data_IF_058889214540
#
_entry.id   IF_058889214540
#
_cell.length_a   1.000
_cell.length_b   1.000
_cell.length_c   1.000
_cell.angle_alpha   90.00
_cell.angle_beta   90.00
_cell.angle_gamma   90.00
#
_symmetry.space_group_name_H-M   'P 1'
#
loop_
_entity.id
_entity.type
_entity.pdbx_description
1 polymer ?
#
# COMPACT_ATOMS: atom_id res chain seq x y z
N UNK A 1 -5.24 8.99 16.40
CA UNK A 1 -5.24 9.58 17.41
C UNK A 1 -5.29 8.07 18.55
N UNK A 2 -4.40 8.13 20.33
CA UNK A 2 -4.42 7.38 21.02
C UNK A 2 -5.81 5.95 21.15
N UNK A 3 -6.44 6.92 21.26
CA UNK A 3 -8.23 5.75 21.08
C UNK A 3 -8.57 5.14 20.20
N UNK A 4 -7.84 5.31 18.65
CA UNK A 4 -8.07 4.78 17.36
C UNK A 4 -7.07 3.72 17.63
N UNK A 5 -5.50 3.87 18.21
CA UNK A 5 -4.70 2.79 18.01
C UNK A 5 -5.18 1.58 18.93
N UNK A 6 -5.72 2.11 20.15
CA UNK A 6 -6.14 1.15 20.91
C UNK A 6 -7.23 0.04 20.33
N UNK A 7 -8.14 0.70 19.83
CA UNK A 7 -9.10 0.28 19.06
C UNK A 7 -9.22 -0.76 18.29
N UNK A 8 -8.25 -0.37 17.33
CA UNK A 8 -7.41 -1.33 16.21
C UNK A 8 -6.38 -2.26 16.40
N UNK A 9 -5.83 -2.15 17.91
CA UNK A 9 -5.05 -3.42 18.39
C UNK A 9 -6.15 -4.24 18.99
N UNK A 10 -7.01 -4.07 19.42
CA UNK A 10 -8.14 -4.78 20.65
C UNK A 10 -9.42 -5.05 19.48
N UNK A 11 -9.40 -5.18 18.28
CA UNK A 11 -10.10 -5.42 17.46
C UNK A 11 -10.84 -6.91 17.28
N UNK A 12 -9.75 -7.73 17.35
CA UNK A 12 -9.91 -9.58 18.06
C UNK A 12 -9.91 -9.72 19.36
N UNK A 13 -10.30 -8.76 20.15
CA UNK A 13 -10.75 -9.42 21.13
C UNK A 13 -12.19 -9.50 21.52
N UNK A 14 -12.53 -10.67 22.08
CA UNK A 14 -13.98 -11.40 22.52
C UNK A 14 -14.44 -11.22 24.26
N UNK A 15 -15.65 -10.61 23.50
CA UNK A 15 -16.21 -10.07 25.16
C UNK A 15 -16.09 -11.30 26.29
N UNK A 16 -15.81 -12.40 25.79
CA UNK A 16 -15.98 -13.18 27.04
C UNK A 16 -14.20 -13.65 27.29
N UNK A 17 -13.58 -12.95 27.33
CA UNK A 17 -11.80 -12.92 27.60
C UNK A 17 -10.99 -13.99 26.19
N UNK A 18 -11.85 -14.71 25.49
CA UNK A 18 -10.99 -15.78 24.39
C UNK A 18 -10.52 -15.04 23.32
N UNK A 19 -10.15 -13.70 22.84
CA UNK A 19 -10.14 -13.02 22.43
C UNK A 19 -8.47 -12.54 22.21
N UNK A 20 -7.90 -12.05 21.29
CA UNK A 20 -6.66 -11.60 21.45
C UNK A 20 -6.05 -10.31 20.67
N UNK A 21 -5.26 -10.35 20.89
CA UNK A 21 -3.75 -10.38 21.58
C UNK A 21 -3.75 -10.29 23.37
N UNK A 22 -4.52 -9.98 24.07
CA UNK A 22 -3.94 -9.74 25.44
C UNK A 22 -5.46 -10.13 26.74
N UNK A 23 -6.37 -10.61 25.86
CA UNK A 23 -7.27 -11.55 26.52
C UNK A 23 -8.18 -10.64 27.23
N UNK A 24 -8.39 -9.82 26.98
CA UNK A 24 -9.10 -8.62 27.24
C UNK A 24 -11.10 -9.20 27.09
N UNK A 25 -11.55 -8.66 28.55
CA UNK A 25 -12.96 -9.60 28.98
C UNK A 25 -13.86 -7.95 29.08
N UNK A 26 -15.31 -8.26 28.61
CA UNK A 26 -16.05 -7.07 28.82
C UNK A 26 -15.81 -6.00 28.26
N UNK A 27 -15.77 -5.33 29.29
CA UNK A 27 -15.76 -3.40 29.35
C UNK A 27 -14.20 -2.96 29.07
N UNK A 28 -13.38 -3.81 29.71
CA UNK A 28 -11.70 -3.68 29.43
C UNK A 28 -11.39 -3.71 27.67
N UNK A 29 -12.24 -4.31 26.92
CA UNK A 29 -12.23 -4.15 25.47
C UNK A 29 -12.88 -2.21 25.41
N UNK A 30 -11.81 -1.65 24.93
CA UNK A 30 -12.33 -0.26 23.69
C UNK A 30 -13.80 -0.19 23.28
N UNK A 31 -14.36 0.71 23.88
CA UNK A 31 -15.90 0.13 22.83
C UNK A 31 -15.63 0.35 21.43
N UNK A 32 -14.69 1.13 20.86
CA UNK A 32 -14.88 1.24 19.71
C UNK A 32 -14.33 0.52 18.79
N UNK A 33 -13.43 -0.71 19.55
CA UNK A 33 -12.96 -2.30 19.41
C UNK A 33 -14.15 -3.08 19.17
N UNK A 34 -15.08 -2.97 20.43
CA UNK A 34 -16.50 -3.84 20.45
C UNK A 34 -17.29 -3.64 19.18
N UNK A 35 -17.25 -1.87 18.89
CA UNK A 35 -18.35 -1.73 17.74
C UNK A 35 -17.55 -2.34 16.27
N UNK A 36 -16.13 -2.33 16.31
CA UNK A 36 -15.94 -2.39 14.87
C UNK A 36 -15.80 -3.77 14.49
N UNK A 37 -15.25 -4.84 15.94
CA UNK A 37 -15.38 -6.42 15.29
C UNK A 37 -16.93 -6.93 15.50
N UNK A 38 -17.94 -6.55 15.72
CA UNK A 38 -19.14 -6.67 15.97
C UNK A 38 -19.26 -6.44 14.13
N UNK A 39 -19.43 -4.84 13.72
CA UNK A 39 -19.48 -4.43 12.37
C UNK A 39 -18.74 -5.53 11.74
N UNK A 40 -17.15 -5.52 11.29
CA UNK A 40 -16.81 -6.83 10.63
C UNK A 40 -17.19 -7.83 9.98
N UNK A 41 -17.85 -8.29 11.40
CA UNK A 41 -18.35 -9.89 11.09
C UNK A 41 -19.79 -9.84 10.34
N UNK A 42 -20.76 -8.58 11.16
CA UNK A 42 -21.71 -8.56 10.29
C UNK A 42 -21.99 -8.23 8.64
N UNK A 43 -20.99 -7.47 8.70
CA UNK A 43 -20.94 -7.08 7.05
C UNK A 43 -20.40 -8.52 6.34
N UNK A 44 -19.45 -8.99 6.83
CA UNK A 44 -18.91 -10.20 6.22
C UNK A 44 -19.98 -11.58 5.72
N UNK A 45 -20.92 -11.59 6.89
CA UNK A 45 -22.04 -12.29 7.01
C UNK A 45 -23.00 -11.96 6.14
N UNK A 46 -23.34 -10.55 5.90
CA UNK A 46 -24.24 -9.86 5.36
C UNK A 46 -24.17 -10.06 3.38
N UNK A 47 -22.74 -9.81 3.69
CA UNK A 47 -22.12 -10.22 1.68
C UNK A 47 -22.44 -11.77 1.23
N UNK A 48 -21.98 -12.92 2.15
CA UNK A 48 -22.52 -13.84 2.51
C UNK A 48 -24.16 -14.51 2.07
N UNK A 49 -24.74 -14.13 3.26
CA UNK A 49 -25.97 -14.70 3.62
C UNK A 49 -27.29 -13.34 3.69
N UNK A 50 -26.85 -12.23 3.49
CA UNK A 50 -28.02 -11.16 3.48
C UNK A 50 -28.09 -10.46 4.83
N UNK A 51 -29.26 -9.91 5.07
CA UNK A 51 -29.27 -9.46 6.37
C UNK A 51 -29.91 -10.49 7.48
N UNK A 52 -30.91 -11.25 7.10
CA UNK A 52 -30.64 -12.55 7.59
C UNK A 52 -30.14 -13.43 8.29
N UNK A 53 -28.46 -13.42 7.87
CA UNK A 53 -27.76 -14.76 8.13
C UNK A 53 -26.72 -13.37 8.99
N UNK A 54 -27.05 -12.12 8.46
CA UNK A 54 -26.01 -10.93 9.72
C UNK A 54 -26.56 -10.82 10.96
N UNK A 55 -27.92 -10.91 11.01
CA UNK A 55 -28.57 -10.84 12.11
C UNK A 55 -28.28 -12.29 13.01
N UNK A 56 -28.19 -13.47 12.21
CA UNK A 56 -28.12 -14.43 12.99
C UNK A 56 -26.68 -14.85 13.61
N UNK A 57 -25.50 -14.65 12.85
CA UNK A 57 -24.87 -14.50 13.64
C UNK A 57 -24.11 -13.72 14.43
N UNK A 58 -25.07 -12.40 14.76
CA UNK A 58 -24.73 -11.29 15.88
C UNK A 58 -25.41 -11.93 16.93
N UNK A 59 -26.90 -12.56 16.50
CA UNK A 59 -27.42 -12.79 17.95
C UNK A 59 -26.88 -14.08 18.49
N UNK A 60 -26.31 -15.42 18.03
CA UNK A 60 -25.39 -16.27 18.02
C UNK A 60 -24.27 -16.06 19.01
N UNK A 61 -23.43 -14.96 18.77
CA UNK A 61 -22.02 -14.80 19.09
C UNK A 61 -21.99 -13.95 20.63
N UNK A 62 -23.34 -13.17 20.58
CA UNK A 62 -23.75 -12.25 21.83
C UNK A 62 -23.57 -12.59 23.10
N UNK A 63 -22.73 -12.15 23.71
CA UNK A 63 -22.35 -12.38 25.30
C UNK A 63 -20.40 -13.46 25.27
N UNK A 64 -20.46 -13.85 24.01
CA UNK A 64 -19.02 -14.65 23.89
C UNK A 64 -18.07 -13.96 22.73
N UNK A 65 -18.00 -13.12 21.70
CA UNK A 65 -17.75 -12.46 20.75
C UNK A 65 -18.22 -11.28 20.92
N UNK A 66 -19.29 -10.69 21.16
CA UNK A 66 -19.68 -9.08 20.98
C UNK A 66 -20.51 -9.02 22.15
N UNK A 67 -20.09 -7.60 22.33
CA UNK A 67 -20.96 -6.86 23.49
C UNK A 67 -22.03 -7.38 23.87
N UNK A 68 -23.19 -7.83 24.42
CA UNK A 68 -24.31 -7.87 24.18
C UNK A 68 -25.31 -6.39 24.27
N UNK A 69 -25.03 -5.54 24.45
CA UNK A 69 -25.93 -4.03 24.32
C UNK A 69 -25.24 -3.93 23.23
N UNK A 70 -24.37 -3.64 22.24
CA UNK A 70 -24.09 -3.10 20.97
C UNK A 70 -25.23 -4.36 20.06
N UNK A 71 -25.05 -5.54 20.25
CA UNK A 71 -25.48 -7.03 19.76
C UNK A 71 -27.39 -6.08 19.32
N UNK A 72 -27.67 -6.01 20.64
CA UNK A 72 -29.21 -5.80 21.05
C UNK A 72 -29.32 -4.35 19.87
N UNK A 73 -28.26 -2.83 20.44
CA UNK A 73 -28.60 -2.10 19.21
C UNK A 73 -28.47 -2.18 17.68
N UNK A 74 -27.35 -2.99 17.64
CA UNK A 74 -27.74 -3.37 15.63
C UNK A 74 -28.59 -4.30 15.22
N UNK A 75 -29.40 -4.76 16.12
CA UNK A 75 -30.94 -5.69 15.96
C UNK A 75 -31.60 -4.97 15.91
N UNK A 76 -31.90 -3.71 16.55
CA UNK A 76 -33.19 -3.04 16.64
C UNK A 76 -32.74 -1.71 15.23
N UNK A 77 -31.87 -2.02 14.98
CA UNK A 77 -31.37 -0.93 13.77
C UNK A 77 -31.24 -1.51 12.39
N UNK A 78 -30.82 -2.79 12.42
CA UNK A 78 -31.14 -3.35 10.96
C UNK A 78 -32.38 -3.52 11.38
N UNK A 79 -33.58 -4.17 12.04
CA UNK A 79 -35.00 -4.19 11.58
C UNK A 79 -36.03 -3.14 10.82
N UNK A 80 -35.04 -1.87 10.84
CA UNK A 80 -35.21 -0.53 10.47
C UNK A 80 -35.40 -0.66 8.99
N UNK A 81 -34.31 -1.80 8.56
CA UNK A 81 -34.02 -2.02 7.59
C UNK A 81 -33.12 -0.55 6.69
N UNK A 82 -32.78 0.71 6.71
CA UNK A 82 -31.85 1.88 6.26
C UNK A 82 -30.65 1.46 6.43
N UNK A 83 -30.21 0.51 7.60
CA UNK A 83 -29.20 0.53 7.45
C UNK A 83 -28.14 -0.77 5.98
N UNK A 84 -29.22 -1.87 5.60
CA UNK A 84 -29.59 -2.33 4.64
C UNK A 84 -29.47 -2.13 3.69
N UNK A 85 -30.51 -1.08 3.37
CA UNK A 85 -30.46 0.23 1.96
C UNK A 85 -28.96 0.74 1.73
N UNK A 86 -28.52 1.17 3.21
CA UNK A 86 -27.39 1.97 2.90
C UNK A 86 -25.89 1.42 2.44
N UNK A 87 -26.15 -0.13 2.91
CA UNK A 87 -24.82 -1.32 2.42
C UNK A 87 -24.91 -1.75 1.05
N UNK A 88 -26.51 -1.50 0.63
CA UNK A 88 -26.73 -1.65 -0.96
C UNK A 88 -26.33 -0.88 -1.77
N UNK A 89 -25.88 0.33 -1.36
CA UNK A 89 -25.94 1.30 -2.24
C UNK A 89 -24.29 1.37 -3.22
N UNK A 90 -24.53 1.93 -4.38
CA UNK A 90 -23.09 1.67 -5.52
C UNK A 90 -22.19 2.32 -5.10
N UNK A 91 -22.38 3.30 -4.34
CA UNK A 91 -21.07 3.94 -3.66
C UNK A 91 -21.19 4.40 -2.52
N UNK A 92 -20.82 3.40 -1.59
CA UNK A 92 -21.09 3.14 -0.34
C UNK A 92 -19.74 4.05 0.76
N UNK A 93 -18.51 4.43 -0.18
CA UNK A 93 -17.32 5.06 0.31
C UNK A 93 -17.59 6.64 0.27
N UNK A 94 -18.35 7.00 -0.80
CA UNK A 94 -19.13 8.28 -0.55
C UNK A 94 -20.07 8.36 0.45
N UNK A 95 -20.89 7.65 0.87
CA UNK A 95 -21.72 7.78 1.91
C UNK A 95 -21.36 7.81 3.14
N UNK A 96 -19.86 6.80 3.57
CA UNK A 96 -19.34 6.57 4.53
C UNK A 96 -18.41 7.85 4.98
N UNK A 97 -17.82 8.59 3.65
CA UNK A 97 -17.06 9.81 3.92
C UNK A 97 -17.98 10.93 4.20
N UNK A 98 -19.17 11.11 4.26
CA UNK A 98 -20.34 12.06 4.32
C UNK A 98 -20.14 12.30 5.83
N UNK A 99 -19.98 11.16 6.61
CA UNK A 99 -20.41 10.63 8.08
C UNK A 99 -19.65 11.46 8.72
N UNK A 100 -18.19 11.71 8.37
CA UNK A 100 -17.20 12.43 9.15
C UNK A 100 -17.83 13.65 9.91
N UNK A 101 -17.20 14.14 10.78
CA UNK A 101 -17.76 15.15 11.59
C UNK A 101 -17.22 16.42 11.23
N UNK A 102 -18.05 17.43 10.90
CA UNK A 102 -17.37 18.48 9.51
C UNK A 102 -16.78 19.26 10.65
N UNK A 103 -16.26 19.23 12.13
CA UNK A 103 -14.92 20.05 13.05
C UNK A 103 -13.88 19.21 13.16
N UNK A 104 -14.02 17.62 12.86
CA UNK A 104 -12.80 16.90 13.10
C UNK A 104 -12.02 16.40 11.59
N UNK A 105 -12.76 17.28 10.41
CA UNK A 105 -11.89 17.17 9.09
C UNK A 105 -10.63 17.92 8.98
N UNK A 106 -9.50 16.96 9.16
CA UNK A 106 -8.14 17.46 8.65
C UNK A 106 -7.88 17.87 7.27
N UNK A 107 -7.88 18.95 6.57
CA UNK A 107 -7.15 19.32 5.59
C UNK A 107 -6.11 18.70 5.28
N UNK A 108 -5.53 17.55 4.26
CA UNK A 108 -4.37 17.14 3.87
C UNK A 108 -3.13 17.65 3.33
N UNK A 109 -2.58 18.44 4.20
CA UNK A 109 -1.61 19.44 3.98
C UNK A 109 -0.26 18.60 3.29
N UNK A 110 0.95 18.85 2.48
CA UNK A 110 1.52 18.16 2.23
C UNK A 110 2.53 17.40 2.81
N UNK A 111 2.53 17.88 4.50
CA UNK A 111 3.54 17.21 5.03
C UNK A 111 3.12 15.68 5.76
N UNK A 112 1.49 16.05 5.83
CA UNK A 112 0.46 14.54 5.81
C UNK A 112 0.76 13.70 5.16
N UNK A 113 0.26 13.87 3.73
CA UNK A 113 0.78 13.47 2.67
C UNK A 113 1.88 12.84 2.97
N UNK A 114 3.06 13.32 3.17
CA UNK A 114 4.49 12.80 3.50
C UNK A 114 4.57 11.68 4.13
N UNK A 115 3.95 12.07 5.62
CA UNK A 115 3.62 10.72 6.44
C UNK A 115 2.79 9.96 5.92
N UNK A 116 2.06 9.94 5.19
CA UNK A 116 1.01 8.78 4.94
C UNK A 116 1.62 8.10 4.08
N UNK A 117 2.63 9.06 3.13
CA UNK A 117 3.49 7.89 2.34
C UNK A 117 4.29 6.90 2.64
N UNK A 118 5.24 7.26 3.78
CA UNK A 118 6.24 6.94 5.00
C UNK A 118 5.12 5.71 5.54
N UNK A 119 4.14 5.84 6.00
CA UNK A 119 3.25 4.69 6.86
C UNK A 119 2.89 3.85 6.07
N UNK A 120 2.52 4.15 4.96
CA UNK A 120 2.33 2.80 3.57
C UNK A 120 3.07 2.25 3.32
N UNK A 121 4.52 3.31 2.63
CA UNK A 121 5.71 2.43 2.42
C UNK A 121 6.19 1.34 3.84
N UNK A 122 6.00 1.82 4.91
CA UNK A 122 6.30 1.03 5.93
C UNK A 122 4.94 -0.38 5.92
N UNK A 123 4.03 -0.50 5.07
CA UNK A 123 3.09 -1.44 5.26
C UNK A 123 2.94 -2.62 4.15
N UNK A 124 3.62 -1.86 2.69
CA UNK A 124 3.95 -2.43 1.88
C UNK A 124 5.15 -3.39 2.18
N UNK A 125 6.18 -2.89 2.64
CA UNK A 125 7.43 -3.60 3.03
C UNK A 125 7.56 -4.50 3.87
N UNK A 126 6.14 -4.30 5.19
CA UNK A 126 6.36 -5.50 5.86
C UNK A 126 5.46 -6.51 5.32
N UNK A 127 4.83 -6.50 4.36
CA UNK A 127 4.17 -7.26 3.19
C UNK A 127 5.00 -8.63 3.38
N UNK A 128 6.70 -8.45 2.89
CA UNK A 128 7.67 -9.18 2.69
C UNK A 128 8.85 -9.21 3.48
N UNK A 129 9.56 -10.06 4.25
CA UNK A 129 10.90 -9.42 4.70
C UNK A 129 11.95 -9.62 3.90
N UNK A 130 11.58 -9.49 2.89
CA UNK A 130 12.80 -8.92 1.68
C UNK A 130 12.83 -7.61 1.26
N UNK A 131 11.59 -7.15 1.51
CA UNK A 131 11.03 -5.71 1.49
C UNK A 131 11.75 -4.48 2.20
N UNK A 132 12.33 -5.12 3.43
CA UNK A 132 12.54 -3.84 4.55
C UNK A 132 13.59 -2.70 4.05
N UNK A 133 12.42 -1.69 4.40
CA UNK A 133 12.93 -0.35 3.71
C UNK A 133 13.59 -0.06 2.28
N UNK A 134 13.08 -1.26 1.73
CA UNK A 134 13.42 -1.22 0.14
C UNK A 134 12.38 0.22 -0.30
N UNK A 135 11.15 0.85 -0.03
CA UNK A 135 10.65 1.53 -0.51
C UNK A 135 11.07 2.98 0.30
N UNK A 136 12.46 3.08 0.99
CA UNK A 136 12.62 3.93 1.69
C UNK A 136 13.64 4.48 1.26
N UNK A 137 14.82 3.34 0.59
CA UNK A 137 15.98 3.56 -0.28
C UNK A 137 15.64 3.96 -2.05
N UNK A 138 14.94 3.34 -2.30
CA UNK A 138 14.40 3.64 -3.23
C UNK A 138 13.76 5.34 -3.92
N UNK A 139 12.94 5.66 -2.75
CA UNK A 139 12.30 7.05 -2.89
C UNK A 139 13.68 7.65 -2.20
N UNK A 140 14.75 7.75 -1.93
CA UNK A 140 15.69 8.38 -1.35
C UNK A 140 16.43 8.57 -2.78
N UNK A 141 16.95 7.47 -3.66
CA UNK A 141 17.89 7.28 -4.46
C UNK A 141 17.17 8.37 -5.63
N UNK A 142 15.83 8.08 -6.16
CA UNK A 142 15.10 8.76 -7.05
C UNK A 142 15.06 10.09 -6.90
N UNK A 143 15.05 10.71 -5.38
CA UNK A 143 14.64 12.26 -4.97
C UNK A 143 16.54 12.99 -4.71
N UNK A 144 17.22 12.31 -4.98
CA UNK A 144 18.79 12.37 -5.10
C UNK A 144 19.37 12.98 -7.04
N UNK A 145 18.50 11.41 -7.16
CA UNK A 145 18.87 12.27 -9.01
C UNK A 145 18.00 13.14 -9.00
N UNK A 146 16.89 13.22 -9.11
CA UNK A 146 15.95 14.15 -9.33
C UNK A 146 16.75 15.74 -8.87
N UNK A 147 16.94 15.62 -7.91
CA UNK A 147 17.70 16.90 -8.03
C UNK A 147 18.93 17.58 -8.61
N UNK A 148 19.60 16.21 -8.66
CA UNK A 148 20.88 16.14 -9.14
C UNK A 148 20.40 16.94 -10.38
N UNK A 149 19.44 16.01 -11.51
CA UNK A 149 19.48 16.58 -12.48
C UNK A 149 18.65 18.09 -12.93
N UNK A 150 18.36 18.27 -11.71
CA UNK A 150 17.43 20.03 -11.95
C UNK A 150 16.40 20.13 -11.55
N UNK A 151 15.42 19.08 -11.27
CA UNK A 151 13.66 18.66 -11.26
C UNK A 151 13.07 19.91 -9.97
N UNK A 152 12.22 20.87 -10.00
CA UNK A 152 11.94 21.35 -8.86
C UNK A 152 11.24 20.93 -7.96
N UNK A 153 11.65 21.74 -6.87
CA UNK A 153 11.48 20.61 -5.83
C UNK A 153 9.70 20.08 -5.48
N UNK A 154 8.69 20.54 -6.17
CA UNK A 154 7.33 19.83 -5.69
C UNK A 154 7.82 18.86 -6.65
N UNK A 155 8.22 18.80 -7.75
CA UNK A 155 8.11 17.07 -8.37
C UNK A 155 9.56 16.42 -7.86
N UNK A 156 10.64 17.16 -7.13
CA UNK A 156 11.25 15.67 -6.14
C UNK A 156 10.45 14.97 -5.65
N UNK A 157 9.41 15.74 -4.98
CA UNK A 157 8.35 15.76 -3.57
C UNK A 157 7.29 14.80 -3.94
N UNK A 158 7.01 15.04 -5.19
CA UNK A 158 6.09 13.83 -5.77
C UNK A 158 6.78 12.68 -6.22
N UNK A 159 8.07 12.55 -6.69
CA UNK A 159 8.66 11.39 -7.22
C UNK A 159 9.13 10.66 -5.94
N UNK A 160 9.25 11.33 -4.79
CA UNK A 160 9.79 10.39 -3.18
C UNK A 160 8.32 9.69 -3.12
N UNK A 161 7.08 10.32 -3.09
CA UNK A 161 5.91 10.04 -2.77
C UNK A 161 6.11 9.01 -3.62
N UNK A 162 5.77 8.65 -4.64
CA UNK A 162 5.90 7.79 -6.28
C UNK A 162 7.03 6.81 -5.83
N UNK A 163 8.07 6.52 -5.12
CA UNK A 163 9.22 5.92 -4.87
C UNK A 163 8.46 4.96 -3.53
N UNK A 164 8.21 5.84 -2.55
CA UNK A 164 7.61 5.11 -1.70
C UNK A 164 6.21 3.87 -1.62
N UNK A 165 5.13 4.68 -2.91
CA UNK A 165 4.18 3.67 -3.06
C UNK A 165 4.05 3.35 -4.07
N UNK A 166 5.15 2.88 -4.46
CA UNK A 166 4.96 2.29 -6.29
C UNK A 166 5.03 0.90 -6.07
N UNK A 167 4.69 0.29 -5.31
CA UNK A 167 4.78 -1.12 -4.82
C UNK A 167 3.91 -1.28 -3.89
N UNK A 168 2.51 -0.25 -3.99
CA UNK A 168 1.50 -0.65 -3.22
C UNK A 168 0.00 -1.89 -3.74
N UNK A 169 0.52 -2.35 -4.80
CA UNK A 169 -0.14 -2.78 -5.81
C UNK A 169 0.03 -4.07 -5.68
N UNK A 170 1.42 -4.69 -4.92
CA UNK A 170 2.32 -5.75 -4.51
C UNK A 170 1.15 -6.18 -3.20
N UNK A 171 0.26 -5.18 -2.19
CA UNK A 171 -0.70 -5.68 -1.63
C UNK A 171 -2.00 -6.52 -2.40
N UNK A 172 -2.00 -6.73 -3.94
CA UNK A 172 -3.06 -7.84 -4.12
C UNK A 172 -2.68 -9.40 -4.62
N UNK A 173 -0.71 -9.10 -4.51
CA UNK A 173 -0.19 -10.50 -4.98
C UNK A 173 0.10 -11.48 -3.88
N UNK A 174 -0.02 -12.49 -4.00
CA UNK A 174 0.10 -13.57 -2.88
C UNK A 174 1.39 -13.76 -2.09
N UNK A 175 1.80 -13.94 -1.00
CA UNK A 175 3.29 -14.25 -0.65
C UNK A 175 3.87 -15.20 -0.94
N UNK A 176 2.86 -16.17 -1.76
CA UNK A 176 3.29 -17.29 -2.23
C UNK A 176 4.18 -17.48 -3.22
N UNK A 177 3.76 -16.36 -3.93
CA UNK A 177 4.70 -15.80 -4.87
C UNK A 177 5.87 -15.30 -4.68
N UNK A 178 5.43 -13.91 -3.52
CA UNK A 178 6.57 -12.92 -3.56
C UNK A 178 7.45 -13.74 -2.80
N UNK A 179 7.68 -14.65 -1.74
CA UNK A 179 8.39 -14.89 -1.02
C UNK A 179 9.15 -16.51 -1.43
N UNK A 180 8.54 -17.07 -2.62
CA UNK A 180 9.13 -18.26 -3.14
C UNK A 180 10.64 -18.59 -2.82
N UNK A 181 11.24 -19.35 -2.63
CA UNK A 181 12.25 -19.60 -2.49
C UNK A 181 13.15 -20.49 -3.96
N UNK A 182 13.33 -19.41 -4.70
CA UNK A 182 13.59 -19.58 -6.04
C UNK A 182 13.57 -18.87 -7.21
N UNK A 183 13.14 -19.55 -8.26
CA UNK A 183 12.82 -18.79 -9.48
C UNK A 183 11.29 -18.90 -9.61
N UNK A 184 11.15 -18.18 -10.42
CA UNK A 184 9.11 -17.96 -10.63
C UNK A 184 9.04 -18.43 -12.08
N UNK A 185 8.10 -19.23 -12.17
CA UNK A 185 7.07 -19.67 -13.26
C UNK A 185 6.96 -18.51 -14.22
N UNK A 186 6.59 -18.68 -15.43
CA UNK A 186 6.05 -17.55 -16.10
C UNK A 186 4.80 -16.94 -15.81
N UNK A 187 4.57 -18.06 -15.60
CA UNK A 187 2.21 -17.47 -15.27
C UNK A 187 2.89 -16.72 -13.59
N UNK A 188 3.61 -17.55 -12.55
CA UNK A 188 3.75 -16.94 -11.70
C UNK A 188 4.75 -15.05 -11.70
N UNK A 189 5.72 -15.07 -12.52
CA UNK A 189 5.75 -13.67 -13.14
C UNK A 189 4.38 -12.51 -13.43
N UNK A 190 3.97 -13.23 -14.58
CA UNK A 190 2.77 -13.00 -14.88
C UNK A 190 2.10 -11.93 -13.95
N UNK A 191 1.52 -13.00 -12.79
CA UNK A 191 0.93 -11.73 -11.46
C UNK A 191 2.18 -11.28 -10.93
N UNK A 192 2.95 -11.22 -10.79
CA UNK A 192 4.03 -10.27 -10.46
C UNK A 192 3.00 -8.64 -10.91
N UNK A 193 3.81 -9.13 -12.58
CA UNK A 193 3.73 -7.85 -13.09
C UNK A 193 2.22 -7.29 -13.54
N UNK A 194 1.36 -7.79 -12.71
CA UNK A 194 -0.22 -7.17 -12.21
C UNK A 194 0.23 -6.00 -11.14
N UNK A 195 1.21 -6.03 -10.29
CA UNK A 195 1.02 -4.67 -9.25
C UNK A 195 1.45 -3.47 -9.41
N UNK A 196 2.24 -3.33 -10.77
CA UNK A 196 2.11 -1.75 -11.19
C UNK A 196 0.76 -0.71 -11.70
N UNK A 197 0.05 -2.05 -12.70
CA UNK A 197 -1.29 -1.59 -13.16
C UNK A 197 -2.12 -1.45 -11.40
N UNK A 198 -2.00 -2.52 -10.50
CA UNK A 198 -2.88 -2.14 -9.38
C UNK A 198 -2.73 -1.28 -8.54
N UNK A 199 -0.96 -0.61 -8.91
CA UNK A 199 -0.90 0.07 -8.01
C UNK A 199 -1.74 1.57 -8.42
N UNK A 200 -1.27 1.90 -10.05
CA UNK A 200 -1.97 2.67 -10.19
C UNK A 200 -3.37 2.93 -10.00
N UNK A 201 -4.55 1.76 -9.97
CA UNK A 201 -5.35 1.73 -9.64
C UNK A 201 -6.07 2.07 -8.40
N UNK A 202 -5.36 1.55 -7.58
CA UNK A 202 -5.19 1.92 -5.60
C UNK A 202 -4.86 4.22 -5.76
N UNK A 203 -4.06 3.87 -6.25
CA UNK A 203 -3.32 5.87 -5.91
C UNK A 203 -4.50 7.04 -6.95
N UNK A 204 -5.20 6.26 -7.69
CA UNK A 204 -6.12 7.02 -8.81
C UNK A 204 -7.34 7.31 -8.00
N UNK A 205 -7.93 6.34 -7.11
CA UNK A 205 -8.91 6.39 -6.00
C UNK A 205 -8.31 7.44 -4.94
N UNK A 206 -7.00 7.18 -4.12
CA UNK A 206 -6.90 8.70 -3.50
C UNK A 206 -6.37 9.49 -4.20
N UNK A 207 -7.41 10.46 -4.09
CA UNK A 207 -7.64 12.08 -4.80
C UNK A 207 -6.43 12.56 -4.53
N UNK A 208 -5.31 12.96 -3.37
CA UNK A 208 -4.32 13.68 -2.92
C UNK A 208 -3.43 12.96 -3.64
N UNK A 209 -2.84 11.61 -4.19
CA UNK A 209 -1.82 10.58 -4.80
C UNK A 209 -2.07 10.68 -6.40
N UNK A 210 -3.36 10.87 -7.17
CA UNK A 210 -3.54 10.90 -8.25
C UNK A 210 -3.08 11.24 -8.98
N UNK A 211 -2.06 12.42 -9.01
CA UNK A 211 -1.40 12.83 -9.52
C UNK A 211 0.57 11.79 -10.07
N UNK A 212 0.48 10.88 -8.84
CA UNK A 212 1.59 10.45 -9.17
C UNK A 212 1.40 8.89 -9.50
N UNK A 213 0.25 8.21 -9.78
CA UNK A 213 -0.21 7.05 -9.95
C UNK A 213 0.24 6.62 -11.16
N UNK A 214 0.29 7.14 -12.53
CA UNK A 214 1.49 6.42 -13.61
C UNK A 214 2.40 6.36 -13.46
N UNK A 215 3.13 7.55 -12.66
CA UNK A 215 4.65 7.63 -12.48
C UNK A 215 4.88 6.18 -11.84
N UNK A 216 4.02 6.40 -10.51
CA UNK A 216 4.74 5.32 -9.47
C UNK A 216 4.48 3.77 -10.40
N UNK A 217 3.12 3.36 -11.33
CA UNK A 217 3.05 2.42 -11.87
C UNK A 217 4.21 2.44 -13.45
N UNK A 218 4.52 3.23 -13.71
CA UNK A 218 5.69 3.04 -14.83
C UNK A 218 7.34 2.81 -14.36
N UNK A 219 7.19 2.67 -13.04
CA UNK A 219 8.53 1.69 -12.22
C UNK A 219 9.17 0.98 -12.73
N UNK A 220 8.44 0.13 -13.60
CA UNK A 220 8.99 -1.46 -14.46
C UNK A 220 9.35 -1.31 -16.16
N UNK A 221 8.88 -0.09 -16.37
CA UNK A 221 9.16 -0.17 -18.17
C UNK A 221 10.03 0.56 -18.07
N UNK A 222 10.39 0.57 -19.60
CA UNK A 222 12.11 0.17 -20.18
C UNK A 222 12.14 1.03 -21.63
N UNK A 223 13.34 1.67 -21.89
CA UNK A 223 12.92 2.91 -23.15
C UNK A 223 12.63 2.04 -24.36
N UNK A 224 13.12 0.92 -24.69
CA UNK A 224 12.88 -0.22 -25.45
C UNK A 224 12.02 -1.03 -25.37
N UNK A 225 10.80 -0.21 -24.55
CA UNK A 225 9.42 -0.80 -24.38
C UNK A 225 9.29 -2.40 -23.84
N UNK A 226 10.35 -3.06 -23.71
CA UNK A 226 10.65 -4.31 -23.20
C UNK A 226 9.98 -4.84 -21.86
N UNK A 227 9.83 -3.13 -21.16
CA UNK A 227 9.15 -3.17 -19.31
C UNK A 227 7.61 -3.80 -19.55
N UNK A 228 7.17 -3.61 -18.06
CA UNK A 228 5.75 -4.03 -17.79
C UNK A 228 5.54 -2.57 -16.88
N UNK A 229 3.77 -2.37 -16.71
CA UNK A 229 3.00 -3.50 -17.36
C UNK A 229 2.06 -2.88 -18.35
N UNK A 230 2.47 -1.61 -19.01
CA UNK A 230 1.90 -1.40 -20.61
C UNK A 230 3.11 -1.32 -21.57
N UNK A 231 4.32 -1.56 -21.39
CA UNK A 231 5.20 -1.52 -22.53
C UNK A 231 5.49 -0.51 -23.21
N UNK A 232 5.47 0.06 -22.21
CA UNK A 232 5.52 1.69 -23.17
C UNK A 232 6.54 1.88 -23.13
N UNK A 233 7.16 2.60 -24.47
CA UNK A 233 8.27 3.45 -24.73
C UNK A 233 8.94 4.57 -24.58
N UNK A 234 10.43 4.43 -24.47
CA UNK A 234 11.08 5.79 -23.71
C UNK A 234 10.42 7.56 -24.30
N UNK A 235 9.76 7.39 -25.50
CA UNK A 235 8.99 8.06 -26.35
C UNK A 235 8.08 8.87 -25.47
N UNK A 236 7.18 8.16 -24.35
CA UNK A 236 6.26 8.12 -23.82
C UNK A 236 6.74 8.14 -22.09
N UNK A 237 7.37 8.14 -21.74
CA UNK A 237 8.03 8.48 -20.26
C UNK A 237 8.60 9.21 -19.94
N UNK A 238 7.87 10.12 -19.20
CA UNK A 238 8.58 11.40 -18.70
C UNK A 238 9.52 11.17 -17.76
N UNK A 239 10.46 12.50 -17.52
CA UNK A 239 11.96 12.29 -16.42
C UNK A 239 11.47 11.77 -15.65
N UNK A 240 10.41 11.98 -14.78
CA UNK A 240 10.14 11.26 -13.39
C UNK A 240 10.35 9.82 -13.64
N UNK A 241 9.45 9.62 -14.39
CA UNK A 241 9.04 7.90 -14.86
C UNK A 241 10.69 7.16 -15.03
N UNK A 242 11.37 7.94 -15.93
CA UNK A 242 12.76 7.16 -15.87
C UNK A 242 13.85 7.34 -14.92
N UNK A 243 14.06 8.06 -13.90
CA UNK A 243 14.44 8.42 -12.55
C UNK A 243 13.75 7.34 -11.91
N UNK A 244 12.39 6.98 -11.48
CA UNK A 244 12.24 6.01 -10.49
C UNK A 244 12.65 4.60 -11.06
N UNK A 245 12.67 4.35 -12.43
CA UNK A 245 12.91 2.85 -12.60
C UNK A 245 14.44 2.73 -12.40
N UNK A 246 15.50 3.57 -12.86
CA UNK A 246 17.20 3.25 -12.44
C UNK A 246 16.93 3.28 -10.78
N UNK A 247 16.35 4.30 -9.98
CA UNK A 247 16.20 4.01 -8.50
C UNK A 247 15.76 2.45 -7.87
N UNK A 248 14.94 2.28 -8.17
CA UNK A 248 13.88 0.93 -8.29
C UNK A 248 15.01 -0.17 -8.71
N UNK A 249 15.36 0.09 -10.15
CA UNK A 249 16.60 -1.14 -10.70
C UNK A 249 17.79 -1.09 -9.50
N UNK A 250 18.50 0.17 -9.00
CA UNK A 250 19.95 0.39 -8.02
C UNK A 250 19.22 -0.62 -6.67
N UNK A 251 18.36 0.23 -6.16
CA UNK A 251 18.37 0.10 -4.36
C UNK A 251 17.82 -1.88 -4.61
N UNK A 252 16.95 -2.62 -5.75
CA UNK A 252 16.52 -4.00 -5.93
C UNK A 252 17.71 -4.88 -6.22
N UNK A 253 18.90 -3.92 -6.97
CA UNK A 253 20.71 -4.80 -7.17
C UNK A 253 20.86 -4.89 -5.89
N UNK A 254 21.24 -3.78 -4.86
CA UNK A 254 21.90 -3.31 -3.64
C UNK A 254 21.17 -4.22 -2.54
N UNK A 255 20.05 -4.68 -2.21
CA UNK A 255 19.47 -5.55 -1.18
C UNK A 255 19.35 -6.88 -1.93
N UNK A 256 19.36 -7.70 -0.43
CA UNK A 256 19.19 -9.07 -0.38
C UNK A 256 17.99 -9.38 -0.69
N UNK A 257 17.61 -10.61 -1.37
CA UNK A 257 16.33 -11.46 -2.34
C UNK A 257 16.08 -12.68 -1.89
N UNK A 258 15.18 -12.98 -1.35
CA UNK A 258 14.77 -14.78 -1.45
C UNK A 258 15.79 -14.99 -2.17
N UNK A 259 15.64 -15.30 -3.18
CA UNK A 259 17.17 -16.15 -3.96
C UNK A 259 18.37 -15.30 -4.46
N UNK A 260 18.48 -14.44 -3.89
CA UNK A 260 19.52 -13.52 -4.40
C UNK A 260 20.95 -12.50 -2.82
N UNK A 261 21.38 -13.08 -2.68
CA UNK A 261 22.30 -11.79 -1.84
C UNK A 261 22.51 -10.68 -2.37
N UNK A 262 22.78 -9.55 -1.60
CA UNK A 262 23.29 -8.18 -2.16
C UNK A 262 24.69 -7.83 -2.94
N UNK A 263 24.54 -7.52 -4.27
CA UNK A 263 25.39 -7.78 -5.17
C UNK A 263 26.52 -6.53 -4.55
N UNK A 264 28.02 -7.09 -4.91
CA UNK A 264 28.68 -5.74 -4.87
C UNK A 264 28.89 -4.47 -5.60
N UNK A 265 28.76 -3.01 -5.13
CA UNK A 265 28.19 -2.00 -5.80
C UNK A 265 29.03 -1.73 -7.20
N UNK A 266 30.44 -2.18 -7.11
CA UNK A 266 30.90 -2.24 -8.43
C UNK A 266 30.19 -3.11 -9.35
N UNK A 267 29.78 -4.45 -9.04
CA UNK A 267 28.86 -5.29 -10.19
C UNK A 267 26.96 -4.58 -10.33
N UNK A 268 26.84 -4.02 -8.83
CA UNK A 268 25.72 -2.74 -9.32
C UNK A 268 25.54 -2.26 -10.57
N UNK A 269 26.54 -1.09 -10.69
CA UNK A 269 27.03 -0.26 -11.24
C UNK A 269 27.13 -1.14 -12.77
N UNK A 270 28.36 -1.45 -12.67
CA UNK A 270 28.18 -1.87 -14.15
C UNK A 270 26.42 -2.58 -14.93
N UNK A 271 26.23 -2.99 -14.31
CA UNK A 271 25.17 -4.07 -14.97
C UNK A 271 23.99 -2.41 -14.95
N UNK A 272 23.95 -1.87 -14.38
CA UNK A 272 23.04 -0.63 -14.38
C UNK A 272 23.68 0.34 -15.70
N UNK A 273 25.34 0.21 -16.27
CA UNK A 273 25.58 0.79 -17.24
C UNK A 273 25.68 0.34 -18.75
N UNK A 274 25.65 -1.30 -18.80
CA UNK A 274 25.08 -2.38 -19.38
C UNK A 274 23.88 -1.67 -20.21
N UNK A 275 22.57 -1.62 -18.70
CA UNK A 275 21.41 -1.33 -19.70
C UNK A 275 21.18 0.02 -19.71
N UNK A 276 22.28 0.96 -20.05
CA UNK A 276 21.89 2.52 -20.30
C UNK A 276 21.98 3.17 -21.29
N UNK A 277 20.87 3.24 -21.86
CA UNK A 277 20.46 3.85 -23.27
C UNK A 277 19.73 3.20 -24.30
N UNK A 278 19.60 1.58 -23.99
CA UNK A 278 18.47 0.85 -24.40
C UNK A 278 17.47 0.60 -22.97
N UNK A 279 17.57 0.25 -21.93
CA UNK A 279 16.18 0.09 -20.86
C UNK A 279 16.61 1.22 -20.31
N UNK A 280 17.11 1.23 -19.86
CA UNK A 280 17.44 3.16 -18.82
C UNK A 280 18.01 4.08 -19.32
N UNK A 281 17.39 5.20 -18.68
CA UNK A 281 17.84 6.41 -19.08
C UNK A 281 19.33 7.09 -19.07
N UNK A 282 20.50 7.45 -19.93
CA UNK A 282 21.79 7.64 -20.15
C UNK A 282 21.64 8.96 -18.65
N UNK A 283 21.15 9.97 -18.90
CA UNK A 283 20.92 10.84 -18.05
C UNK A 283 20.85 10.09 -16.23
N UNK A 284 19.83 9.64 -16.32
CA UNK A 284 19.17 9.46 -14.79
C UNK A 284 20.40 8.18 -14.12
N UNK A 285 20.91 7.45 -15.30
CA UNK A 285 21.95 6.65 -14.82
C UNK A 285 23.05 7.74 -14.76
N UNK A 286 23.77 8.40 -15.46
CA UNK A 286 24.90 9.27 -15.49
C UNK A 286 24.53 9.71 -13.91
N UNK A 287 23.46 10.98 -13.36
CA UNK A 287 23.17 11.09 -12.68
C UNK A 287 23.24 10.29 -11.28
N UNK A 288 23.26 9.00 -11.10
CA UNK A 288 23.39 8.04 -10.53
C UNK A 288 24.77 7.54 -10.28
N UNK A 289 25.36 7.24 -10.93
CA UNK A 289 26.72 7.20 -11.17
C UNK A 289 27.93 8.01 -10.32
N UNK A 290 27.15 9.11 -10.61
CA UNK A 290 28.00 10.97 -10.07
C UNK A 290 28.03 10.51 -8.52
N UNK A 291 26.14 10.82 -8.28
CA UNK A 291 26.00 11.04 -6.97
C UNK A 291 26.57 9.23 -5.82
N UNK A 292 26.77 8.20 -6.88
CA UNK A 292 27.40 7.33 -5.64
C UNK A 292 28.86 7.51 -6.08
N UNK A 293 29.68 8.28 -6.94
CA UNK A 293 31.19 8.13 -6.65
C UNK A 293 31.43 8.94 -5.91
N UNK A 294 30.56 10.00 -5.37
CA UNK A 294 30.47 11.21 -4.32
C UNK A 294 30.56 10.88 -2.60
N UNK A 295 29.59 9.30 -2.97
CA UNK A 295 29.34 9.06 -1.49
C UNK A 295 28.46 9.68 -0.98
N UNK A 296 27.05 10.22 -1.83
CA UNK A 296 25.75 11.01 -1.92
C UNK A 296 24.54 10.18 -1.74
N UNK A 297 24.97 8.82 -1.95
CA UNK A 297 24.10 7.46 -1.76
C UNK A 297 24.26 6.31 -0.90
#
# INVERSE_FOLDING_TARGET
PEETARAIRALDEHWNGAGHPDGMKGEEIPLLARICGLAQTVEVFYTAYGPVGAEEIARKRRGEWFDPDLVDVFVAEARMGELWEALGEPDLARSVSLMEPADRVIMAAPEWLDLTAHAFARIIDAKSPFTFRHSEGVARAAAKIAEHVGLPEGAVRDLKRAGLLRDIGKLGISNRILDKPGPLTEDEFERVKRHPGLTCEVLTRAAPFRGIAEMAANHHEKLDGSGYHRGITGEHLAQPDRILAVADVFDALSQNRPYREAMPMEKVLEIIDEESGEKLSPESVGALMDLVSKGEL
#
